data_IF_126725479696
#
_entry.id   IF_126725479696
#
_cell.length_a   1.000
_cell.length_b   1.000
_cell.length_c   1.000
_cell.angle_alpha   90.00
_cell.angle_beta   90.00
_cell.angle_gamma   90.00
#
_symmetry.space_group_name_H-M   'P 1'
#
loop_
_entity.id
_entity.type
_entity.pdbx_description
1 polymer ?
#
# COMPACT_ATOMS: atom_id res chain seq x y z
N UNK A 1 -20.37 10.51 15.81
CA UNK A 1 -19.18 9.81 15.23
C UNK A 1 -20.12 9.78 13.98
N UNK A 2 -18.80 9.62 12.79
CA UNK A 2 -19.45 9.84 11.38
C UNK A 2 -19.96 8.30 10.74
N UNK A 3 -20.64 7.44 11.40
CA UNK A 3 -21.13 6.11 11.29
C UNK A 3 -20.92 5.45 10.44
N UNK A 4 -19.53 5.35 10.08
CA UNK A 4 -18.95 4.63 9.62
C UNK A 4 -17.97 3.39 10.57
N UNK A 5 -18.13 2.13 9.71
CA UNK A 5 -17.98 1.18 10.76
C UNK A 5 -16.54 1.05 10.66
N UNK A 6 -15.23 0.71 11.93
CA UNK A 6 -14.14 0.91 11.68
C UNK A 6 -13.86 -0.73 12.07
N UNK A 7 -13.11 -1.45 11.43
CA UNK A 7 -12.30 -2.97 11.90
C UNK A 7 -11.14 -2.71 12.35
N UNK A 8 -10.53 -2.24 12.32
CA UNK A 8 -9.10 -1.34 13.17
C UNK A 8 -8.56 -0.19 13.12
N UNK A 9 -7.60 0.30 14.16
CA UNK A 9 -6.84 1.30 14.10
C UNK A 9 -5.24 1.06 13.44
N UNK A 10 -4.70 2.02 13.05
CA UNK A 10 -3.32 1.95 12.74
C UNK A 10 -2.96 3.40 13.03
N UNK A 11 -2.22 3.90 13.98
CA UNK A 11 -0.83 5.00 14.30
C UNK A 11 0.31 5.06 13.56
N UNK A 12 1.04 5.69 12.51
CA UNK A 12 1.93 4.95 12.11
C UNK A 12 2.88 6.66 12.14
N UNK A 13 4.15 5.99 13.13
CA UNK A 13 4.80 7.04 13.34
C UNK A 13 6.44 6.83 13.48
N UNK A 14 7.50 7.82 13.32
CA UNK A 14 8.78 7.65 13.60
C UNK A 14 9.00 7.94 15.03
N UNK A 15 10.32 6.92 15.23
CA UNK A 15 11.04 6.97 16.52
C UNK A 15 12.02 7.89 16.92
N UNK A 16 12.82 7.87 18.10
CA UNK A 16 14.19 8.78 17.88
C UNK A 16 15.11 8.03 18.80
N UNK A 17 15.04 6.73 18.29
CA UNK A 17 16.42 5.62 18.46
C UNK A 17 17.37 5.61 18.01
N UNK A 18 18.43 5.64 18.12
CA UNK A 18 19.91 5.50 17.66
C UNK A 18 20.56 4.50 17.63
N UNK A 19 21.22 3.98 16.64
CA UNK A 19 22.44 3.06 17.32
C UNK A 19 23.94 3.43 16.95
N UNK A 20 24.37 2.61 17.71
CA UNK A 20 26.09 3.26 18.00
C UNK A 20 27.05 3.00 17.11
N UNK A 21 26.40 2.39 15.42
CA UNK A 21 27.32 1.94 14.33
C UNK A 21 26.66 2.54 13.16
N UNK A 22 25.91 2.92 13.34
CA UNK A 22 24.60 3.64 12.15
C UNK A 22 24.26 2.20 12.14
N UNK A 23 23.73 1.17 12.42
CA UNK A 23 23.30 0.16 11.69
C UNK A 23 21.74 0.61 11.85
N UNK A 24 20.91 0.06 10.89
CA UNK A 24 19.67 0.24 11.01
C UNK A 24 19.10 0.00 12.40
N UNK A 25 17.98 0.97 12.50
CA UNK A 25 17.27 0.67 13.71
C UNK A 25 15.84 0.04 12.79
N UNK A 26 15.39 -0.04 12.61
CA UNK A 26 14.01 -0.66 11.80
C UNK A 26 13.18 -0.52 12.77
N UNK A 27 12.01 -1.52 12.12
CA UNK A 27 10.24 -0.96 13.20
C UNK A 27 9.88 -1.59 14.61
N UNK A 28 8.97 -0.97 14.71
CA UNK A 28 8.86 -1.50 16.30
C UNK A 28 7.05 -1.55 16.02
N UNK A 29 6.36 -2.59 17.02
CA UNK A 29 5.08 -2.30 17.06
C UNK A 29 4.60 -2.05 18.35
N UNK A 30 3.92 -1.44 18.30
CA UNK A 30 3.22 -1.18 19.99
C UNK A 30 1.50 -1.40 19.78
N UNK A 31 1.28 -2.12 20.97
CA UNK A 31 -0.19 -2.60 21.17
C UNK A 31 -0.55 -2.25 22.62
N UNK A 32 -1.77 -3.27 23.21
CA UNK A 32 -2.07 -2.87 24.96
C UNK A 32 -2.80 -3.60 25.02
N UNK A 33 -2.72 -4.82 25.56
CA UNK A 33 -3.85 -5.91 26.19
C UNK A 33 -3.98 -5.68 27.55
N UNK A 34 -2.94 -5.20 28.44
CA UNK A 34 -3.64 -5.12 29.80
C UNK A 34 -5.00 -4.70 30.44
N UNK A 35 -5.74 -4.01 29.17
CA UNK A 35 -6.44 -2.73 29.45
C UNK A 35 -7.99 -3.33 29.55
N UNK A 36 -8.63 -2.84 30.37
CA UNK A 36 -9.85 -3.06 30.24
C UNK A 36 -10.48 -4.61 30.25
N UNK A 37 -9.55 -5.21 31.46
CA UNK A 37 -9.86 -6.71 32.03
C UNK A 37 -9.16 -7.61 30.31
N UNK A 38 -8.19 -7.07 29.45
CA UNK A 38 -7.92 -7.69 28.44
C UNK A 38 -9.36 -7.55 26.93
N UNK A 39 -10.08 -6.72 27.10
CA UNK A 39 -11.13 -6.87 26.29
C UNK A 39 -11.34 -5.61 26.06
N UNK A 40 -11.52 -5.56 24.22
CA UNK A 40 -11.98 -4.02 23.82
C UNK A 40 -13.07 -4.06 23.55
N UNK A 41 -14.16 -2.92 23.39
CA UNK A 41 -15.30 -2.51 23.33
C UNK A 41 -16.48 -3.37 23.40
N UNK A 42 -16.24 -4.40 22.17
CA UNK A 42 -17.19 -5.21 21.50
C UNK A 42 -17.12 -6.71 22.30
N UNK A 43 -16.44 -6.58 23.29
CA UNK A 43 -15.90 -8.34 23.85
C UNK A 43 -14.92 -8.59 22.80
N UNK A 44 -14.36 -8.09 21.80
CA UNK A 44 -12.97 -8.79 21.66
C UNK A 44 -11.98 -8.99 22.10
N UNK A 45 -11.28 -10.10 22.38
CA UNK A 45 -9.60 -10.37 23.34
C UNK A 45 -8.69 -9.20 22.30
N UNK A 46 -8.01 -8.27 23.55
CA UNK A 46 -7.21 -7.31 23.01
C UNK A 46 -6.01 -8.05 22.49
N UNK A 47 -5.34 -9.15 22.15
CA UNK A 47 -4.49 -9.81 21.10
C UNK A 47 -4.72 -9.69 20.13
N UNK A 48 -6.18 -9.74 19.54
CA UNK A 48 -6.19 -8.88 17.95
C UNK A 48 -5.21 -8.25 17.75
N UNK A 49 -5.15 -6.71 18.70
CA UNK A 49 -4.20 -5.79 18.50
C UNK A 49 -2.71 -6.23 18.09
N UNK A 50 -2.21 -7.17 19.15
CA UNK A 50 -0.56 -7.81 19.15
C UNK A 50 -1.07 -8.75 17.52
N UNK A 51 -1.59 -9.67 17.17
CA UNK A 51 -1.66 -10.24 15.98
C UNK A 51 -1.71 -9.14 14.90
N UNK A 52 -2.53 -7.91 14.97
CA UNK A 52 -2.17 -7.20 13.79
C UNK A 52 -1.00 -6.67 13.75
N UNK A 53 -0.08 -6.07 15.00
CA UNK A 53 1.08 -6.01 14.93
C UNK A 53 1.69 -7.12 14.33
N UNK A 54 1.81 -7.73 14.82
CA UNK A 54 3.08 -8.64 14.68
C UNK A 54 2.93 -9.17 12.31
N UNK A 55 2.03 -9.07 12.06
CA UNK A 55 1.35 -9.51 10.48
C UNK A 55 1.93 -8.07 9.82
N UNK A 56 1.57 -6.62 10.41
CA UNK A 56 2.35 -5.45 9.63
C UNK A 56 4.35 -5.86 9.71
N UNK A 57 4.51 -5.96 10.69
CA UNK A 57 6.13 -6.16 11.21
C UNK A 57 6.61 -7.29 9.97
N UNK A 58 5.91 -8.47 10.35
CA UNK A 58 6.22 -9.00 9.71
C UNK A 58 6.44 -9.00 8.12
N UNK A 59 5.94 -8.42 7.84
CA UNK A 59 4.95 -8.09 6.04
C UNK A 59 6.27 -7.38 6.08
N UNK A 60 6.59 -5.82 6.63
CA UNK A 60 7.28 -4.75 5.96
C UNK A 60 9.38 -5.40 6.38
N UNK A 61 9.33 -6.37 7.06
CA UNK A 61 10.70 -6.79 7.06
C UNK A 61 10.64 -7.45 5.81
N UNK A 62 10.02 -8.53 5.73
CA UNK A 62 9.93 -9.43 4.57
C UNK A 62 10.08 -8.95 2.89
N UNK A 63 9.19 -7.74 2.84
CA UNK A 63 9.34 -6.60 1.27
C UNK A 63 10.68 -5.84 1.28
N UNK A 64 10.52 -5.18 2.76
CA UNK A 64 12.26 -4.49 2.59
C UNK A 64 13.22 -5.17 2.45
N UNK A 65 13.92 -6.12 3.38
CA UNK A 65 14.38 -7.22 2.92
C UNK A 65 14.69 -7.58 1.32
N UNK A 66 13.81 -7.74 1.13
CA UNK A 66 13.76 -8.49 -0.33
C UNK A 66 13.50 -7.35 -1.56
N UNK A 67 13.28 -5.91 -1.54
CA UNK A 67 12.96 -5.15 -2.32
C UNK A 67 14.24 -4.51 -2.25
N UNK A 68 15.22 -4.62 -1.08
CA UNK A 68 16.24 -3.59 -0.82
C UNK A 68 17.55 -3.87 -0.87
N UNK A 69 17.69 -5.92 -0.55
CA UNK A 69 18.78 -6.47 0.00
C UNK A 69 19.07 -6.30 1.55
N UNK A 70 18.47 -5.44 1.75
CA UNK A 70 19.37 -4.94 3.78
C UNK A 70 18.58 -5.68 4.76
N UNK A 71 19.24 -5.90 5.55
CA UNK A 71 19.38 -6.74 6.79
C UNK A 71 18.05 -5.59 7.46
N UNK A 72 16.45 -5.10 7.31
CA UNK A 72 15.63 -4.42 7.77
C UNK A 72 15.37 -5.00 9.62
N UNK A 73 15.76 -4.25 10.39
CA UNK A 73 15.44 -4.79 11.85
C UNK A 73 14.22 -4.58 11.92
N UNK A 74 13.38 -6.02 12.11
CA UNK A 74 11.92 -6.16 13.02
C UNK A 74 12.29 -6.06 14.52
N UNK A 75 12.20 -5.32 15.12
CA UNK A 75 12.11 -4.74 16.64
C UNK A 75 11.29 -5.63 17.30
N UNK A 76 10.91 -5.78 18.59
CA UNK A 76 10.16 -6.37 19.62
C UNK A 76 8.90 -6.02 19.37
N UNK A 77 7.95 -6.55 19.69
CA UNK A 77 6.55 -5.95 19.86
C UNK A 77 6.56 -5.61 21.48
N UNK A 78 5.90 -4.42 21.44
CA UNK A 78 5.51 -3.68 23.07
C UNK A 78 4.49 -3.95 23.60
N UNK A 79 4.12 -4.39 24.52
CA UNK A 79 2.36 -4.21 25.03
C UNK A 79 3.01 -2.96 26.12
N UNK A 80 2.34 -2.16 25.93
CA UNK A 80 2.34 -0.75 26.25
C UNK A 80 1.41 -0.18 26.43
N UNK A 81 0.77 0.55 27.17
CA UNK A 81 -0.52 1.56 27.98
C UNK A 81 -0.60 2.90 26.73
N UNK A 82 -0.52 2.48 25.79
CA UNK A 82 -0.58 4.29 25.15
C UNK A 82 -2.10 4.76 24.69
N UNK A 83 -2.04 5.96 24.43
CA UNK A 83 -3.80 6.43 24.24
C UNK A 83 -4.17 5.75 22.60
N UNK A 84 -3.44 5.86 22.22
CA UNK A 84 -3.69 5.26 20.27
C UNK A 84 -4.03 3.58 20.55
N UNK A 85 -3.28 2.94 21.34
CA UNK A 85 -3.22 1.89 21.51
C UNK A 85 -4.80 0.99 22.14
N UNK A 86 -4.88 2.27 23.27
CA UNK A 86 -5.92 2.05 24.85
C UNK A 86 -7.09 2.78 24.34
N UNK A 87 -7.34 3.03 23.97
CA UNK A 87 -8.90 3.97 23.04
C UNK A 87 -9.63 3.50 22.55
N UNK A 88 -8.92 3.03 21.11
CA UNK A 88 -9.74 2.53 20.39
C UNK A 88 -10.68 1.33 20.81
N UNK A 89 -11.87 1.57 19.84
CA UNK A 89 -12.82 0.35 20.40
C UNK A 89 -12.51 -1.07 19.77
N UNK A 90 -11.89 -0.66 18.36
CA UNK A 90 -11.26 -2.26 17.71
C UNK A 90 -9.93 -2.35 18.03
N UNK A 91 -8.95 -3.41 17.39
CA UNK A 91 -7.96 -3.75 17.13
C UNK A 91 -7.26 -2.64 16.88
N UNK A 92 -5.63 -2.65 17.55
CA UNK A 92 -5.28 -1.29 17.22
C UNK A 92 -3.68 -1.27 17.76
N UNK A 93 -2.71 -0.56 16.90
CA UNK A 93 -1.49 -0.83 16.98
C UNK A 93 -0.85 0.89 16.65
N UNK A 94 0.19 1.19 17.26
CA UNK A 94 1.51 2.05 16.84
C UNK A 94 2.35 0.95 16.07
N UNK A 95 2.63 1.66 14.95
CA UNK A 95 3.97 1.22 14.22
C UNK A 95 4.84 2.27 14.66
N UNK A 96 6.34 2.37 15.13
CA UNK A 96 7.32 3.14 14.73
C UNK A 96 8.13 2.80 13.55
N UNK A 97 7.85 3.37 12.65
CA UNK A 97 8.33 2.99 11.15
C UNK A 97 10.28 2.70 11.38
N UNK A 98 10.76 4.11 11.52
CA UNK A 98 11.93 4.16 11.81
C UNK A 98 12.00 5.44 12.19
N UNK A 99 13.56 5.29 12.80
CA UNK A 99 13.97 6.26 13.86
C UNK A 99 14.31 7.40 12.40
N UNK A 100 13.99 8.65 13.27
CA UNK A 100 14.31 9.91 12.55
C UNK A 100 15.51 10.44 12.59
N UNK A 101 15.83 9.90 14.17
CA UNK A 101 17.73 10.54 14.25
C UNK A 101 18.83 9.37 13.86
N UNK A 102 18.28 8.48 12.95
CA UNK A 102 19.20 7.27 12.97
C UNK A 102 19.68 7.50 11.21
N UNK A 103 20.79 7.65 10.77
CA UNK A 103 21.11 8.43 9.21
C UNK A 103 20.86 6.87 8.44
N UNK A 104 21.05 5.60 8.80
CA UNK A 104 20.75 4.66 8.04
C UNK A 104 19.43 4.38 7.50
N UNK A 105 18.73 4.39 8.46
CA UNK A 105 17.17 4.41 8.48
C UNK A 105 16.50 6.03 8.04
N UNK A 106 16.99 6.72 7.98
CA UNK A 106 16.69 8.22 7.18
C UNK A 106 17.27 8.44 5.64
N UNK A 107 17.98 7.49 5.26
CA UNK A 107 18.50 7.52 3.96
C UNK A 107 17.62 6.57 3.07
N UNK A 108 16.93 5.72 3.56
CA UNK A 108 15.62 5.17 3.38
C UNK A 108 14.58 5.83 3.44
N UNK A 109 14.45 6.30 4.47
CA UNK A 109 12.94 6.68 4.52
C UNK A 109 12.66 8.48 3.82
N UNK A 110 14.10 8.92 3.15
CA UNK A 110 13.73 10.01 2.15
C UNK A 110 13.70 9.44 0.85
N UNK A 111 13.96 8.25 0.37
CA UNK A 111 13.49 7.27 -0.94
C UNK A 111 12.06 7.33 -1.39
N UNK A 112 11.56 7.86 -2.53
CA UNK A 112 10.05 7.94 -2.67
C UNK A 112 9.87 6.41 -3.05
N UNK A 113 11.04 5.24 -3.17
CA UNK A 113 10.23 3.64 -3.67
C UNK A 113 10.27 3.20 -2.63
N UNK A 114 11.06 3.67 -1.20
CA UNK A 114 11.26 3.31 -0.08
C UNK A 114 10.10 3.59 0.68
N UNK A 115 9.44 4.53 0.74
CA UNK A 115 7.56 4.98 0.83
C UNK A 115 7.07 4.25 0.41
N UNK A 116 7.33 4.04 -0.75
CA UNK A 116 5.88 3.03 -1.62
C UNK A 116 6.19 1.82 -1.38
N UNK A 117 7.10 0.55 -1.05
CA UNK A 117 7.11 -0.07 -0.68
C UNK A 117 6.17 -0.58 0.47
N UNK A 118 6.82 0.50 1.45
CA UNK A 118 6.39 0.59 2.71
C UNK A 118 5.01 0.66 2.92
N UNK A 119 4.07 1.57 2.16
CA UNK A 119 2.81 1.90 2.13
C UNK A 119 2.28 0.53 1.32
N UNK A 120 2.74 -0.27 0.31
CA UNK A 120 2.09 -1.38 0.00
C UNK A 120 2.68 -2.83 0.99
N UNK A 121 3.71 -2.88 1.38
CA UNK A 121 3.29 -3.56 2.55
C UNK A 121 2.50 -3.53 3.85
N UNK A 122 2.55 -2.63 4.15
CA UNK A 122 1.44 -2.04 5.04
C UNK A 122 -0.08 -2.19 4.87
N UNK A 123 -0.41 -2.00 3.19
CA UNK A 123 -1.30 -2.64 2.79
C UNK A 123 -1.79 -3.99 2.69
N UNK A 124 -0.76 -4.69 2.05
CA UNK A 124 -0.78 -6.47 2.01
C UNK A 124 -1.12 -6.72 3.60
N UNK A 125 -0.37 -6.28 4.79
CA UNK A 125 -0.32 -6.60 5.97
C UNK A 125 -1.97 -6.45 6.72
N UNK A 126 -2.46 -5.20 6.27
CA UNK A 126 -4.26 -5.00 6.53
C UNK A 126 -5.12 -5.77 6.33
N UNK A 127 -4.90 -6.11 4.36
CA UNK A 127 -5.64 -7.07 3.91
C UNK A 127 -5.65 -8.05 4.30
N UNK A 128 -4.18 -9.00 4.82
CA UNK A 128 -4.30 -10.28 5.02
C UNK A 128 -4.62 -10.32 6.44
N UNK A 129 -4.74 -9.29 7.37
CA UNK A 129 -5.52 -9.21 8.55
C UNK A 129 -6.69 -9.36 9.04
N UNK A 130 -7.65 -8.28 8.09
CA UNK A 130 -8.60 -8.19 7.63
C UNK A 130 -9.40 -9.97 7.12
N UNK A 131 -8.70 -9.82 6.06
CA UNK A 131 -9.53 -11.39 5.62
C UNK A 131 -9.27 -12.73 6.23
N UNK A 132 -8.00 -12.69 7.00
CA UNK A 132 -8.34 -13.80 8.21
C UNK A 132 -9.17 -13.72 9.52
N UNK A 133 -9.37 -12.41 9.95
CA UNK A 133 -10.89 -12.50 10.64
C UNK A 133 -12.20 -12.67 9.88
N UNK A 134 -12.41 -12.51 8.60
CA UNK A 134 -13.16 -12.84 7.83
C UNK A 134 -13.29 -14.05 7.38
N UNK A 135 -12.49 -15.04 7.59
CA UNK A 135 -12.48 -16.24 7.14
C UNK A 135 -12.29 -16.10 5.80
N UNK A 136 -12.03 -15.36 4.91
CA UNK A 136 -11.62 -14.90 3.72
C UNK A 136 -10.36 -15.19 2.63
N UNK A 137 -10.40 -15.28 1.56
CA UNK A 137 -8.91 -15.55 0.83
C UNK A 137 -8.96 -13.60 0.23
N UNK A 138 -7.40 -13.35 0.53
CA UNK A 138 -7.23 -11.98 0.18
C UNK A 138 -6.64 -12.26 -1.36
N UNK A 139 -6.62 -11.00 -2.03
CA UNK A 139 -6.64 -10.86 -3.63
C UNK A 139 -5.55 -9.73 -3.64
N UNK A 140 -4.20 -9.29 -3.45
CA UNK A 140 -3.93 -7.75 -3.70
C UNK A 140 -3.95 -7.13 -4.70
N UNK A 141 -4.24 -6.24 -5.00
CA UNK A 141 -4.15 -5.15 -6.12
C UNK A 141 -2.85 -4.85 -6.80
N UNK A 142 -2.98 -5.15 -8.05
CA UNK A 142 -1.79 -5.15 -9.18
C UNK A 142 -0.86 -3.79 -8.84
N UNK A 143 0.13 -3.97 -9.11
CA UNK A 143 1.44 -3.08 -9.35
C UNK A 143 0.72 -1.70 -10.42
N UNK A 144 1.12 -0.65 -10.24
CA UNK A 144 1.27 0.19 -11.44
C UNK A 144 1.70 -0.49 -12.86
N UNK A 145 0.68 0.20 -13.76
CA UNK A 145 1.68 -0.24 -14.87
C UNK A 145 3.06 0.73 -15.40
N UNK A 146 4.26 0.17 -16.55
CA UNK A 146 5.06 0.89 -16.65
C UNK A 146 5.33 0.93 -18.32
N UNK A 147 6.33 1.63 -18.94
CA UNK A 147 6.32 2.01 -19.82
C UNK A 147 5.28 2.79 -20.50
N UNK A 148 4.46 3.44 -20.01
CA UNK A 148 2.87 3.67 -20.81
C UNK A 148 3.76 4.78 -21.72
N UNK A 149 3.21 4.56 -22.90
CA UNK A 149 3.76 5.24 -23.94
C UNK A 149 2.28 5.80 -25.28
N UNK A 150 2.36 6.66 -25.60
CA UNK A 150 1.65 6.96 -26.57
C UNK A 150 1.80 7.88 -27.86
N UNK A 151 1.82 7.01 -29.11
CA UNK A 151 2.01 7.39 -30.19
C UNK A 151 1.61 7.66 -31.36
N UNK A 152 1.29 8.40 -32.68
CA UNK A 152 0.64 8.52 -33.85
C UNK A 152 -0.30 7.59 -34.11
N UNK A 153 -1.65 6.76 -34.58
CA UNK A 153 -1.84 5.61 -34.89
C UNK A 153 -1.69 5.23 -36.29
N UNK A 154 -2.23 4.69 -37.23
CA UNK A 154 -1.75 4.29 -38.62
C UNK A 154 -3.26 5.07 -39.54
N UNK A 155 -4.01 4.91 -39.16
CA UNK A 155 -5.50 5.41 -39.54
C UNK A 155 -5.62 6.90 -38.43
N UNK A 156 -6.30 7.72 -39.38
CA UNK A 156 -5.95 8.88 -39.50
C UNK A 156 -6.65 9.64 -37.87
N UNK A 157 -6.74 10.55 -37.31
CA UNK A 157 -7.25 10.78 -36.18
C UNK A 157 -7.19 9.76 -35.24
N UNK A 158 -5.99 8.88 -34.78
CA UNK A 158 -6.35 8.00 -34.17
C UNK A 158 -4.79 8.32 -33.40
N UNK A 159 -4.99 7.63 -31.89
CA UNK A 159 -3.35 7.71 -31.08
C UNK A 159 -3.49 5.95 -30.50
N UNK A 160 -2.36 5.15 -30.62
CA UNK A 160 -1.68 4.56 -30.15
C UNK A 160 -1.38 4.37 -28.75
N UNK A 161 -2.15 3.93 -27.65
CA UNK A 161 -1.68 3.61 -26.30
C UNK A 161 -0.96 2.29 -26.27
N UNK A 162 -0.01 1.99 -25.28
CA UNK A 162 1.21 0.89 -25.21
C UNK A 162 1.31 0.63 -23.55
N UNK A 163 1.50 0.16 -23.00
CA UNK A 163 2.26 0.06 -22.06
C UNK A 163 2.81 -1.55 -21.21
N UNK A 164 3.25 -1.90 -20.52
CA UNK A 164 4.02 -3.44 -20.06
C UNK A 164 2.96 -3.39 -18.41
N UNK A 165 2.09 -4.12 -18.09
CA UNK A 165 1.48 -4.84 -16.97
C UNK A 165 3.01 -5.34 -15.42
N UNK A 166 2.67 -4.61 -14.72
CA UNK A 166 3.75 -5.40 -13.63
C UNK A 166 3.63 -6.30 -12.87
N UNK A 167 4.69 -7.32 -13.09
CA UNK A 167 4.37 -8.61 -11.66
C UNK A 167 4.94 -8.08 -10.77
N UNK A 168 3.90 -8.47 -9.67
CA UNK A 168 4.64 -8.36 -8.33
C UNK A 168 5.57 -9.92 -7.66
N UNK A 169 6.56 -10.04 -7.56
CA UNK A 169 7.68 -11.59 -7.20
C UNK A 169 7.11 -11.44 -5.83
N UNK A 170 6.54 -10.56 -4.85
CA UNK A 170 6.88 -10.55 -3.70
C UNK A 170 5.08 -11.53 -3.13
N UNK A 171 4.09 -11.13 -4.65
CA UNK A 171 3.23 -11.06 -4.20
C UNK A 171 1.94 -11.83 -5.28
N UNK A 172 2.55 -13.06 -5.56
CA UNK A 172 1.62 -13.79 -6.96
C UNK A 172 0.14 -12.90 -6.89
N UNK A 173 -0.64 -13.10 -5.86
CA UNK A 173 -2.40 -12.85 -6.20
C UNK A 173 -2.62 -11.45 -6.87
N UNK A 174 -1.39 -10.29 -7.12
CA UNK A 174 -1.58 -9.20 -7.28
C UNK A 174 -1.31 -9.30 -8.57
N UNK A 175 -1.40 -10.25 -9.84
CA UNK A 175 -1.07 -9.96 -10.88
C UNK A 175 -2.44 -9.28 -11.88
N UNK A 176 -2.01 -8.73 -13.03
CA UNK A 176 -3.07 -7.99 -13.68
C UNK A 176 -3.38 -9.03 -14.42
N UNK A 177 -5.43 -8.69 -14.70
CA UNK A 177 -6.26 -9.00 -14.90
C UNK A 177 -6.46 -8.68 -16.29
N UNK A 178 -7.00 -7.12 -16.22
CA UNK A 178 -7.31 -6.39 -17.24
C UNK A 178 -6.62 -4.62 -16.85
N UNK A 179 -6.83 -4.05 -17.57
CA UNK A 179 -6.81 -2.55 -17.75
C UNK A 179 -7.45 -1.25 -17.93
N UNK A 180 -7.92 -0.18 -17.29
CA UNK A 180 -8.50 0.71 -17.70
C UNK A 180 -7.82 2.13 -17.57
N UNK A 181 -8.28 2.25 -18.88
CA UNK A 181 -7.56 3.74 -19.90
C UNK A 181 -8.54 4.66 -19.38
N UNK A 182 -8.06 5.97 -18.82
CA UNK A 182 -9.15 7.19 -18.49
C UNK A 182 -8.28 7.84 -19.31
N UNK A 183 -9.16 8.98 -19.83
CA UNK A 183 -8.84 9.93 -20.63
C UNK A 183 -9.62 11.16 -20.46
N UNK A 184 -8.62 12.11 -20.22
CA UNK A 184 -9.29 13.49 -20.15
C UNK A 184 -8.74 14.67 -21.28
N UNK A 185 -9.96 15.07 -21.55
CA UNK A 185 -10.09 16.51 -22.74
C UNK A 185 -9.94 17.60 -22.08
N UNK A 186 -9.00 18.53 -22.60
CA UNK A 186 -8.48 19.66 -22.25
C UNK A 186 -8.55 19.61 -20.60
N UNK A 187 -9.05 20.90 -20.04
CA UNK A 187 -8.52 21.03 -18.54
C UNK A 187 -9.76 20.23 -17.35
N UNK A 188 -10.74 19.42 -18.22
CA UNK A 188 -11.71 18.88 -17.58
C UNK A 188 -10.81 17.80 -16.46
N UNK A 189 -11.77 16.93 -15.69
CA UNK A 189 -11.55 15.46 -15.07
C UNK A 189 -11.39 14.33 -16.19
N UNK A 190 -10.42 13.60 -15.11
CA UNK A 190 -10.63 12.05 -16.44
C UNK A 190 -11.96 12.10 -16.08
N UNK A 191 -12.38 10.80 -17.55
CA UNK A 191 -13.79 10.11 -17.92
C UNK A 191 -13.99 8.77 -16.27
N UNK A 192 -14.88 8.16 -16.60
CA UNK A 192 -14.90 6.81 -15.74
C UNK A 192 -13.98 5.60 -16.34
N UNK A 193 -13.05 5.97 -17.09
CA UNK A 193 -12.35 4.82 -18.53
C UNK A 193 -12.78 3.81 -18.87
N UNK A 194 -12.25 3.20 -19.66
CA UNK A 194 -12.47 2.05 -20.27
C UNK A 194 -11.60 0.66 -19.88
N UNK A 195 -12.09 -0.17 -19.72
CA UNK A 195 -11.64 -1.38 -19.58
C UNK A 195 -10.96 -2.45 -20.83
N UNK A 196 -10.17 -2.95 -20.82
CA UNK A 196 -9.24 -3.11 -22.08
C UNK A 196 -8.21 -4.57 -21.35
N UNK A 197 -9.03 -5.78 -22.04
CA UNK A 197 -8.26 -7.03 -21.67
C UNK A 197 -6.35 -6.85 -22.02
N UNK A 198 -6.03 -6.24 -23.21
CA UNK A 198 -4.55 -6.06 -23.53
C UNK A 198 -4.01 -4.73 -23.07
N UNK A 199 -2.59 -4.53 -23.04
CA UNK A 199 -1.99 -3.78 -22.34
C UNK A 199 -1.65 -2.57 -23.54
N UNK A 200 -3.09 -2.75 -24.34
CA UNK A 200 -3.19 -1.38 -25.36
C UNK A 200 -4.28 -1.04 -25.91
N UNK A 201 -3.98 0.22 -26.20
CA UNK A 201 -5.79 1.05 -26.44
C UNK A 201 -5.69 2.05 -27.85
N UNK A 202 -6.28 2.07 -28.69
CA UNK A 202 -6.27 2.99 -29.86
C UNK A 202 -7.58 4.05 -29.35
N UNK A 203 -6.97 5.24 -29.54
CA UNK A 203 -8.15 5.77 -28.86
C UNK A 203 -8.45 7.16 -29.89
N UNK A 204 -9.41 7.24 -30.58
CA UNK A 204 -9.99 8.02 -31.25
C UNK A 204 -9.89 9.81 -31.01
N UNK A 205 -9.37 10.94 -31.70
CA UNK A 205 -8.81 11.45 -31.19
C UNK A 205 -9.59 12.82 -32.65
N UNK A 206 -9.72 14.27 -31.65
CA UNK A 206 -9.79 15.19 -33.11
C UNK A 206 -9.42 16.42 -33.02
N UNK A 207 -8.30 16.69 -34.06
CA UNK A 207 -7.91 17.79 -34.27
C UNK A 207 -7.90 18.85 -33.76
N UNK A 208 -6.59 19.61 -32.68
CA UNK A 208 -7.12 20.88 -32.13
C UNK A 208 -7.35 20.35 -30.74
N UNK A 209 -7.59 19.61 -30.12
CA UNK A 209 -7.95 18.99 -28.75
C UNK A 209 -6.82 18.68 -28.28
N UNK A 210 -6.74 18.63 -26.85
CA UNK A 210 -5.90 18.48 -25.82
C UNK A 210 -6.70 17.23 -25.37
N UNK A 211 -5.14 16.25 -25.61
CA UNK A 211 -5.80 14.44 -24.55
C UNK A 211 -4.91 14.65 -23.52
N UNK A 212 -5.11 14.13 -22.76
CA UNK A 212 -4.14 13.32 -21.35
C UNK A 212 -4.84 11.96 -21.11
N UNK A 213 -3.95 11.14 -20.63
CA UNK A 213 -4.14 9.99 -20.62
C UNK A 213 -3.58 9.00 -19.58
N UNK A 214 -4.41 8.45 -18.85
CA UNK A 214 -3.54 7.63 -18.11
C UNK A 214 -4.16 6.16 -17.46
N UNK A 215 -3.25 5.25 -17.35
CA UNK A 215 -3.86 3.89 -17.42
C UNK A 215 -3.59 3.52 -16.01
N UNK A 216 -4.48 2.41 -15.24
CA UNK A 216 -4.00 1.21 -14.44
C UNK A 216 -4.51 0.09 -14.68
N UNK A 217 -3.78 -0.71 -13.71
CA UNK A 217 -3.85 -2.24 -14.07
C UNK A 217 -5.08 -2.89 -12.80
N UNK A 218 -5.99 -4.03 -13.32
CA UNK A 218 -6.83 -4.24 -12.08
C UNK A 218 -7.39 -5.32 -12.37
N UNK A 219 -7.55 -6.56 -11.12
CA UNK A 219 -7.69 -7.20 -10.69
C UNK A 219 -9.33 -7.76 -9.65
N UNK A 220 -9.34 -8.61 -9.08
CA UNK A 220 -10.41 -9.39 -7.60
C UNK A 220 -10.14 -8.55 -6.84
N UNK A 221 -8.44 -7.94 -6.15
CA UNK A 221 -8.44 -7.04 -4.90
C UNK A 221 -8.14 -5.46 -5.47
N UNK A 222 -8.78 -4.91 -6.64
CA UNK A 222 -8.87 -4.21 -6.67
C UNK A 222 -7.72 -3.52 -8.01
N UNK A 223 -7.96 -1.81 -8.05
CA UNK A 223 -7.07 -1.13 -8.52
C UNK A 223 -6.04 -0.91 -8.18
N UNK A 224 -4.60 -0.86 -9.41
CA UNK A 224 -2.99 0.00 -9.12
C UNK A 224 -3.25 1.17 -9.01
N UNK A 225 -2.51 1.99 -8.45
CA UNK A 225 -2.00 3.72 -8.77
C UNK A 225 -2.22 3.72 -10.09
N UNK A 226 -2.40 4.77 -11.08
CA UNK A 226 -2.08 5.10 -12.46
C UNK A 226 -0.66 4.85 -12.54
N UNK A 227 -0.81 5.21 -14.03
CA UNK A 227 0.64 5.42 -14.73
C UNK A 227 0.79 7.22 -14.34
N UNK A 228 2.32 7.46 -14.87
CA UNK A 228 2.07 9.00 -14.96
C UNK A 228 1.66 9.35 -16.40
N UNK A 229 0.85 11.00 -16.26
CA UNK A 229 -0.12 10.96 -17.47
C UNK A 229 0.69 11.61 -18.64
#
# INVERSE_FOLDING_TARGET
GLGVPFEMAMALHSDAGTSKEDKIVGTLGIYTTKFNKGLLAGGTNRYASRDLSDIILTQLQRDIHSNYAIDWTRRSLWDRNYSETRLPAVPSTIIELLSHQNFADMRLGHDPNFKFTVGRSIYKAILQYLCNQHGKDYVVQPLPVSNFSIRFGDKKNTLELSWKGEEDQLEPTAKPREYIVYTRIGRGGFDNGVRVSSPSYTAKIEPGIVYSFKVTAANRGGESFPSEI
#
